data_IF_924535737975
#
_entry.id   IF_924535737975
#
_cell.length_a   1.000
_cell.length_b   1.000
_cell.length_c   1.000
_cell.angle_alpha   90.00
_cell.angle_beta   90.00
_cell.angle_gamma   90.00
#
_symmetry.space_group_name_H-M   'P 1'
#
loop_
_entity.id
_entity.type
_entity.pdbx_description
1 polymer ?
#
# COMPACT_ATOMS: atom_id res chain seq x y z
N UNK A 1 -1.28 6.85 0.60
CA UNK A 1 -2.11 7.20 1.63
C UNK A 1 -3.53 6.79 1.17
N UNK A 2 -3.81 6.26 2.04
CA UNK A 2 -5.64 6.19 1.83
C UNK A 2 -6.16 6.84 2.67
N UNK A 3 -7.45 7.81 1.97
CA UNK A 3 -8.29 8.84 2.97
C UNK A 3 -9.92 8.14 2.78
N UNK A 4 -10.57 7.95 4.12
CA UNK A 4 -12.19 7.80 3.92
C UNK A 4 -12.23 9.51 3.59
N UNK A 5 -12.79 9.60 2.22
CA UNK A 5 -13.67 10.55 2.42
C UNK A 5 -15.08 11.11 3.33
N UNK A 6 -15.80 10.17 3.83
CA UNK A 6 -16.75 10.17 4.94
C UNK A 6 -16.74 10.44 6.30
N UNK A 7 -15.00 10.28 6.84
CA UNK A 7 -14.78 10.83 8.49
C UNK A 7 -14.52 12.34 8.56
N UNK A 8 -14.90 12.21 8.96
CA UNK A 8 -14.13 13.52 9.74
C UNK A 8 -12.66 14.06 9.58
N UNK A 9 -12.53 15.19 8.83
CA UNK A 9 -10.68 15.00 8.95
C UNK A 9 -10.08 15.75 9.86
N UNK A 10 -9.05 14.76 10.53
CA UNK A 10 -8.51 15.25 11.72
C UNK A 10 -6.85 16.17 11.36
N UNK A 11 -6.92 16.59 10.06
CA UNK A 11 -5.53 17.22 9.66
C UNK A 11 -5.92 18.56 8.52
N UNK A 12 -6.06 19.32 9.08
CA UNK A 12 -6.53 20.89 8.09
C UNK A 12 -7.54 20.04 7.09
N UNK A 13 -6.98 21.28 6.03
CA UNK A 13 -7.63 21.15 4.67
C UNK A 13 -7.79 19.95 3.86
N UNK A 14 -7.12 18.81 4.28
CA UNK A 14 -7.60 17.27 3.54
C UNK A 14 -8.89 17.19 3.75
N UNK A 15 -9.68 17.07 2.85
CA UNK A 15 -10.99 16.26 2.87
C UNK A 15 -10.81 14.60 3.11
N UNK A 16 -11.27 14.48 4.67
CA UNK A 16 -11.37 12.63 4.53
C UNK A 16 -10.10 12.29 5.43
N UNK A 17 -10.28 11.57 6.17
CA UNK A 17 -9.59 10.97 7.32
C UNK A 17 -8.84 9.88 6.36
N UNK A 18 -7.30 10.09 6.92
CA UNK A 18 -6.47 8.98 6.59
C UNK A 18 -6.68 7.04 7.32
N UNK A 19 -6.76 6.76 6.91
CA UNK A 19 -6.93 5.74 7.67
C UNK A 19 -6.15 4.03 6.66
N UNK A 20 -5.13 4.70 5.77
CA UNK A 20 -4.05 3.61 5.87
C UNK A 20 -2.55 4.41 4.84
N UNK A 21 -1.66 4.28 5.30
CA UNK A 21 -0.72 4.87 4.88
C UNK A 21 1.04 3.61 4.41
N UNK A 22 1.45 4.11 3.55
CA UNK A 22 2.74 3.18 2.93
C UNK A 22 3.50 4.19 2.90
N UNK A 23 4.79 3.54 2.67
CA UNK A 23 6.22 4.60 2.69
C UNK A 23 7.31 3.92 2.33
N UNK A 24 8.00 4.31 1.36
CA UNK A 24 9.33 3.39 1.07
C UNK A 24 10.42 4.51 1.30
N UNK A 25 11.24 4.17 2.03
CA UNK A 25 13.02 4.58 2.13
C UNK A 25 13.61 3.88 1.20
N UNK A 26 14.46 4.81 0.62
CA UNK A 26 16.10 4.05 -0.09
C UNK A 26 17.80 4.73 0.87
N UNK A 27 18.08 4.29 1.35
CA UNK A 27 19.58 4.30 1.62
C UNK A 27 20.26 4.42 0.88
N UNK A 28 20.96 5.46 1.15
CA UNK A 28 22.50 5.60 0.41
C UNK A 28 23.54 4.39 0.17
N UNK A 29 23.42 3.92 1.32
CA UNK A 29 24.24 2.72 1.75
C UNK A 29 23.72 1.45 1.20
N UNK A 30 22.81 1.04 0.23
CA UNK A 30 22.10 -0.16 -0.12
C UNK A 30 21.15 0.55 -1.11
N UNK A 31 21.29 0.96 -2.23
CA UNK A 31 20.52 1.43 -2.81
C UNK A 31 19.56 0.83 -3.66
N UNK A 32 19.92 -0.71 -3.75
CA UNK A 32 19.00 -1.63 -4.12
C UNK A 32 17.76 -2.01 -3.44
N UNK A 33 17.98 -1.89 -2.33
CA UNK A 33 16.99 -2.16 -1.12
C UNK A 33 15.93 -0.78 -0.77
N UNK A 34 14.56 -0.94 -0.82
CA UNK A 34 13.81 0.04 -0.35
C UNK A 34 13.38 -0.48 1.33
N UNK A 35 13.83 0.35 2.52
CA UNK A 35 13.16 0.00 3.89
C UNK A 35 11.41 0.47 3.80
N UNK A 36 10.62 -0.32 3.75
CA UNK A 36 9.38 -0.21 3.35
C UNK A 36 8.58 -0.50 5.01
N UNK A 37 7.25 0.62 5.09
CA UNK A 37 6.12 0.39 6.40
C UNK A 37 5.15 0.80 5.65
N UNK A 38 3.88 -0.50 6.07
CA UNK A 38 2.40 -0.28 5.89
C UNK A 38 1.96 0.15 6.91
N UNK A 39 0.91 0.54 7.64
CA UNK A 39 0.11 1.16 8.64
C UNK A 39 -1.48 1.61 8.37
N UNK A 40 -2.21 0.46 8.74
CA UNK A 40 -3.54 0.40 8.76
C UNK A 40 -4.33 0.74 10.29
N UNK A 41 -5.04 1.64 9.83
CA UNK A 41 -6.18 2.00 11.61
C UNK A 41 -6.76 0.60 11.26
N UNK A 42 -7.14 0.15 12.73
CA UNK A 42 -7.69 -0.92 13.59
C UNK A 42 -9.03 -1.35 12.66
N UNK A 43 -9.88 -0.16 12.36
CA UNK A 43 -11.17 0.16 12.05
C UNK A 43 -11.37 -0.85 10.40
N UNK A 44 -10.42 -0.62 10.04
CA UNK A 44 -9.96 -0.47 8.79
C UNK A 44 -9.18 -2.34 8.28
N UNK A 45 -8.82 -3.06 9.37
CA UNK A 45 -7.99 -4.22 8.92
C UNK A 45 -9.06 -4.83 8.65
N UNK A 46 -8.91 -6.59 7.69
CA UNK A 46 -9.29 -7.04 7.41
C UNK A 46 -10.12 -6.47 5.76
N UNK A 47 -10.00 -4.97 5.54
CA UNK A 47 -10.59 -4.57 4.02
C UNK A 47 -9.88 -4.42 3.47
N UNK A 48 -8.72 -5.55 3.17
CA UNK A 48 -7.55 -5.15 2.16
C UNK A 48 -6.70 -3.68 1.52
N UNK A 49 -6.97 -2.65 2.59
CA UNK A 49 -6.00 -2.07 2.36
C UNK A 49 -4.59 -1.97 2.41
N UNK A 50 -3.97 -2.57 3.60
CA UNK A 50 -2.76 -3.36 3.62
C UNK A 50 -2.36 -4.31 2.30
N UNK A 51 -2.80 -5.18 1.63
CA UNK A 51 -2.71 -5.89 0.70
C UNK A 51 -2.50 -4.71 -0.64
N UNK A 52 -3.14 -3.62 -0.99
CA UNK A 52 -3.71 -2.67 -2.04
C UNK A 52 -2.16 -1.85 -1.52
N UNK A 53 -1.80 -1.48 -0.39
CA UNK A 53 -0.78 -0.33 -0.90
C UNK A 53 0.41 -1.46 -0.55
N UNK A 54 0.63 -2.79 -0.16
CA UNK A 54 1.94 -3.25 -0.70
C UNK A 54 2.33 -3.89 -2.33
N UNK A 55 0.67 -3.77 -3.05
CA UNK A 55 1.40 -3.97 -4.34
C UNK A 55 1.55 -2.57 -5.02
N UNK A 56 0.82 -1.33 -4.34
CA UNK A 56 1.47 0.01 -4.87
C UNK A 56 2.87 0.23 -4.54
N UNK A 57 3.41 -0.03 -3.20
CA UNK A 57 4.70 -0.51 -3.07
C UNK A 57 5.47 -1.15 -4.02
N UNK A 58 5.32 -1.77 -4.44
CA UNK A 58 5.94 -3.13 -4.99
C UNK A 58 6.72 -2.24 -6.21
N UNK A 59 4.68 -2.01 -7.52
CA UNK A 59 4.91 -1.11 -8.11
C UNK A 59 5.79 -0.11 -8.59
N UNK A 60 6.13 0.91 -7.29
CA UNK A 60 6.60 1.86 -6.99
C UNK A 60 8.08 1.51 -7.01
N UNK A 61 8.76 0.66 -6.39
CA UNK A 61 10.00 0.09 -6.07
C UNK A 61 10.79 -0.28 -7.83
N UNK A 62 9.65 -1.09 -8.44
CA UNK A 62 10.49 -1.46 -9.56
C UNK A 62 10.39 -0.16 -10.48
N UNK A 63 9.45 0.59 -10.50
CA UNK A 63 9.82 2.34 -11.37
C UNK A 63 11.02 3.10 -10.92
N UNK A 64 11.38 3.13 -9.71
CA UNK A 64 12.74 4.06 -8.65
C UNK A 64 13.55 2.82 -8.56
N UNK A 65 13.91 1.71 -9.63
CA UNK A 65 14.55 0.74 -9.58
C UNK A 65 15.43 0.34 -8.21
N UNK A 66 14.39 -0.13 -7.97
CA UNK A 66 14.51 -0.89 -6.51
C UNK A 66 14.27 -2.68 -6.76
N UNK A 67 15.69 -3.14 -6.46
CA UNK A 67 15.39 -4.45 -6.64
C UNK A 67 14.68 -5.91 -5.77
N UNK A 68 14.26 -5.14 -4.13
CA UNK A 68 13.82 -5.53 -2.67
C UNK A 68 13.14 -4.59 -1.91
N UNK A 69 12.29 -5.00 -1.54
CA UNK A 69 11.54 -4.00 -0.73
C UNK A 69 11.78 -4.96 0.87
N UNK A 70 12.24 -4.25 1.93
CA UNK A 70 12.28 -5.12 3.09
C UNK A 70 11.35 -4.51 4.30
N UNK A 71 10.79 -5.10 5.40
CA UNK A 71 9.81 -5.20 6.90
C UNK A 71 10.81 -5.71 7.80
N UNK A 72 10.41 -4.47 8.50
CA UNK A 72 9.99 -5.20 9.84
C UNK A 72 9.56 -5.16 10.34
N UNK A 73 9.13 -6.31 10.94
CA UNK A 73 7.68 -6.83 11.32
C UNK A 73 7.54 -7.24 12.82
N UNK A 74 7.03 -6.37 13.86
CA UNK A 74 6.91 -7.08 15.16
C UNK A 74 6.48 -8.95 14.99
N UNK A 75 6.86 -9.49 15.85
CA UNK A 75 6.92 -11.36 15.78
C UNK A 75 5.40 -11.50 16.37
N UNK A 76 4.63 -10.89 16.91
CA UNK A 76 3.14 -10.97 17.34
C UNK A 76 2.43 -10.41 15.80
N UNK A 77 2.90 -9.66 15.31
CA UNK A 77 2.11 -9.08 14.31
C UNK A 77 1.51 -9.90 13.22
N UNK A 78 0.54 -10.89 13.81
CA UNK A 78 0.67 -11.72 13.09
C UNK A 78 -0.44 -11.41 11.50
N UNK A 79 -1.33 -10.77 11.51
CA UNK A 79 -2.12 -9.95 10.40
C UNK A 79 -1.25 -9.72 9.26
N UNK A 80 0.08 -8.82 9.24
CA UNK A 80 0.94 -8.15 8.20
C UNK A 80 2.01 -9.19 7.90
N UNK A 81 2.10 -10.00 9.17
CA UNK A 81 3.19 -11.51 8.48
C UNK A 81 2.18 -12.42 7.70
N UNK A 82 0.93 -12.65 7.85
CA UNK A 82 -0.15 -13.29 6.95
C UNK A 82 0.14 -12.31 5.67
N UNK A 83 -0.06 -11.10 5.39
CA UNK A 83 0.07 -10.68 4.06
C UNK A 83 1.01 -10.22 3.26
N UNK A 84 2.38 -10.64 3.85
CA UNK A 84 3.72 -10.52 3.52
C UNK A 84 4.01 -12.24 3.01
N UNK A 85 3.43 -12.91 3.44
CA UNK A 85 3.37 -14.22 3.32
C UNK A 85 2.50 -14.31 1.79
N UNK A 86 1.90 -13.73 1.18
CA UNK A 86 0.84 -14.33 0.05
C UNK A 86 1.55 -12.77 -0.88
N UNK A 87 2.66 -12.55 -0.51
CA UNK A 87 3.15 -11.73 -1.62
C UNK A 87 4.74 -12.64 -1.64
N UNK A 88 5.09 -13.70 -1.59
CA UNK A 88 6.21 -14.32 -1.69
C UNK A 88 6.90 -14.16 -0.54
N UNK A 89 7.51 -13.61 0.31
CA UNK A 89 8.25 -12.43 1.19
C UNK A 89 8.93 -13.67 1.87
N UNK A 90 10.53 -13.28 1.42
CA UNK A 90 11.61 -14.30 2.28
C UNK A 90 11.85 -14.18 3.60
N UNK A 91 11.53 -14.64 4.87
CA UNK A 91 12.52 -14.50 5.98
C UNK A 91 13.85 -14.53 6.15
N UNK A 92 14.41 -13.39 6.27
CA UNK A 92 15.64 -12.98 6.70
C UNK A 92 15.97 -13.49 7.84
N UNK A 93 16.61 -14.52 8.22
CA UNK A 93 17.24 -14.76 9.68
C UNK A 93 18.69 -14.16 10.36
N UNK A 94 19.31 -13.91 9.15
CA UNK A 94 20.30 -12.90 9.53
C UNK A 94 20.17 -11.51 10.43
N UNK A 95 18.42 -11.01 9.84
CA UNK A 95 18.62 -9.44 10.23
C UNK A 95 17.24 -9.82 11.44
N UNK A 96 16.33 -10.75 11.53
CA UNK A 96 15.79 -11.59 12.54
C UNK A 96 15.98 -11.35 13.66
N UNK A 97 15.15 -11.27 15.11
CA UNK A 97 15.68 -11.51 16.51
C UNK A 97 13.81 -12.30 16.92
N UNK A 98 14.01 -12.19 18.24
CA UNK A 98 12.83 -12.91 18.89
C UNK A 98 11.53 -11.80 19.03
N UNK A 99 11.89 -10.43 18.60
CA UNK A 99 10.98 -9.21 18.71
C UNK A 99 10.65 -8.75 17.54
N UNK A 100 11.58 -9.07 16.32
CA UNK A 100 11.33 -8.33 15.35
C UNK A 100 11.66 -9.08 13.90
N UNK A 101 10.69 -9.42 13.00
CA UNK A 101 11.19 -10.45 11.96
C UNK A 101 11.26 -9.54 10.80
N UNK A 102 12.24 -9.78 10.21
CA UNK A 102 13.01 -9.16 8.82
C UNK A 102 12.31 -10.51 7.65
N UNK A 103 11.23 -9.04 6.36
CA UNK A 103 10.98 -9.99 5.57
C UNK A 103 11.41 -8.80 4.18
N UNK A 104 12.09 -9.62 3.46
CA UNK A 104 12.33 -9.64 2.15
C UNK A 104 11.73 -10.04 1.06
N UNK A 105 10.72 -9.02 0.43
CA UNK A 105 10.00 -8.72 -1.28
C UNK A 105 10.85 -8.49 -2.08
N UNK A 106 11.02 -9.87 -3.22
CA UNK A 106 11.77 -9.62 -4.59
C UNK A 106 10.66 -8.91 -5.49
N UNK A 107 11.49 -7.13 -5.92
CA UNK A 107 10.78 -6.52 -6.79
C UNK A 107 11.02 -7.08 -8.02
N UNK A 108 10.16 -7.39 -8.86
CA UNK A 108 10.33 -8.72 -10.72
C UNK A 108 10.29 -6.51 -11.25
N UNK A 109 11.25 -6.83 -11.95
CA UNK A 109 11.40 -5.68 -12.91
C UNK A 109 9.77 -5.90 -14.13
N UNK A 110 9.40 -4.86 -14.40
CA UNK A 110 8.39 -4.71 -15.20
C UNK A 110 8.60 -5.30 -16.71
N UNK A 111 9.15 -6.88 -16.74
CA UNK A 111 9.45 -7.56 -18.57
C UNK A 111 8.33 -8.45 -17.77
N UNK A 112 7.45 -8.55 -16.65
CA UNK A 112 5.96 -9.06 -16.45
C UNK A 112 4.74 -8.26 -16.36
N UNK A 113 4.32 -7.11 -17.30
CA UNK A 113 3.30 -6.12 -17.34
C UNK A 113 2.06 -6.68 -17.24
N UNK A 114 1.50 -7.91 -17.08
CA UNK A 114 0.19 -7.76 -17.53
C UNK A 114 -0.72 -8.06 -16.17
N UNK A 115 -0.15 -8.03 -14.55
CA UNK A 115 -0.84 -7.81 -13.72
C UNK A 115 -0.97 -6.19 -13.33
N UNK A 116 0.06 -5.40 -13.63
CA UNK A 116 0.18 -3.78 -13.38
C UNK A 116 -1.38 -3.25 -14.09
N UNK A 117 -1.40 -3.76 -15.52
CA UNK A 117 -2.56 -2.96 -16.24
C UNK A 117 -4.04 -3.25 -15.23
N UNK A 118 -4.08 -4.55 -14.82
CA UNK A 118 -5.33 -4.98 -14.47
C UNK A 118 -5.49 -4.36 -13.06
N UNK A 119 -4.77 -3.95 -11.95
CA UNK A 119 -5.13 -3.45 -11.02
C UNK A 119 -5.20 -1.45 -11.01
N UNK A 120 -4.45 -0.98 -12.17
CA UNK A 120 -3.75 0.21 -12.63
C UNK A 120 -5.56 0.55 -13.61
N UNK A 121 -6.16 -0.01 -14.30
CA UNK A 121 -7.51 -0.42 -14.55
C UNK A 121 -8.96 -0.46 -13.63
N UNK A 122 -8.49 -1.02 -13.09
CA UNK A 122 -9.59 -1.33 -11.74
C UNK A 122 -9.42 0.19 -10.47
N UNK A 123 -8.67 0.62 -10.32
CA UNK A 123 -8.26 2.20 -9.55
C UNK A 123 -8.89 3.19 -10.73
N UNK A 124 -8.32 2.98 -11.81
CA UNK A 124 -9.14 3.96 -13.11
C UNK A 124 -10.54 3.95 -12.87
N UNK A 125 -11.22 2.87 -13.33
CA UNK A 125 -12.47 2.10 -13.18
C UNK A 125 -13.01 3.29 -12.07
N UNK A 126 -12.69 2.91 -10.90
CA UNK A 126 -13.53 3.61 -9.92
C UNK A 126 -13.52 4.87 -9.42
N UNK A 127 -11.76 5.29 -10.07
CA UNK A 127 -11.86 6.92 -9.89
C UNK A 127 -13.06 7.04 -10.98
N UNK A 128 -13.21 7.01 -12.16
CA UNK A 128 -14.23 7.11 -13.30
C UNK A 128 -15.44 7.53 -12.61
N UNK A 129 -16.08 5.88 -11.72
CA UNK A 129 -17.18 5.58 -11.58
C UNK A 129 -17.82 6.82 -10.56
N UNK A 130 -16.83 7.84 -9.66
CA UNK A 130 -17.14 8.48 -8.86
C UNK A 130 -17.44 9.82 -9.28
N UNK A 131 -16.69 10.18 -10.40
CA UNK A 131 -16.91 11.36 -11.14
C UNK A 131 -18.80 11.50 -12.12
N UNK A 132 -18.88 10.09 -11.82
CA UNK A 132 -20.21 10.04 -12.89
C UNK A 132 -21.43 10.51 -11.83
N UNK A 133 -21.32 10.49 -10.64
CA UNK A 133 -22.16 10.34 -9.41
C UNK A 133 -22.66 11.95 -9.01
N UNK A 134 -21.79 13.01 -9.57
CA UNK A 134 -21.74 14.55 -9.20
C UNK A 134 -23.09 15.29 -10.21
N UNK A 135 -23.30 14.70 -11.44
CA UNK A 135 -24.08 15.64 -12.24
C UNK A 135 -25.60 15.11 -11.82
N UNK A 136 -26.50 14.75 -10.97
CA UNK A 136 -27.65 14.71 -11.20
C UNK A 136 -28.73 15.30 -9.44
N UNK A 137 -27.96 16.86 -9.60
CA UNK A 137 -28.80 17.85 -8.91
C UNK A 137 -28.56 19.59 -9.15
N UNK A 138 -29.86 19.80 -10.02
CA UNK A 138 -29.78 21.02 -10.82
C UNK A 138 -30.73 20.40 -11.70
N UNK A 139 -32.05 21.06 -11.14
CA UNK A 139 -33.67 20.91 -11.65
C UNK A 139 -33.93 21.26 -10.96
N UNK A 140 -34.53 22.35 -11.27
CA UNK A 140 -35.57 23.40 -11.60
C UNK A 140 -36.29 23.55 -10.56
N UNK A 141 -36.88 25.16 -9.45
CA UNK A 141 -37.63 25.43 -8.85
C UNK A 141 -38.96 25.96 -9.30
N UNK A 142 -40.00 25.29 -10.35
CA UNK A 142 -41.57 25.80 -10.54
C UNK A 142 -42.60 25.10 -9.71
#
# INVERSE_FOLDING_TARGET
>A
MVLDPDAPSDVGDVEGRAVAVARMVRTAANPEVGEAAVAVIDDYHGRGCGRLLLELLVSTATRSGVDRLRFEVLAENRPMRGVLSNLDAELNAELSDHSILVYDVAVRRADDDETMGAVYEILRWIAASEEGDRSYTEGDPR
#
